data_IF_747361049078
#
_entry.id   IF_747361049078
#
_cell.length_a   1.000
_cell.length_b   1.000
_cell.length_c   1.000
_cell.angle_alpha   90.00
_cell.angle_beta   90.00
_cell.angle_gamma   90.00
#
_symmetry.space_group_name_H-M   'P 1'
#
loop_
_entity.id
_entity.type
_entity.pdbx_description
1 polymer ?
#
# COMPACT_ATOMS: atom_id res chain seq x y z
N UNK A 1 23.65 -22.27 29.97
CA UNK A 1 24.31 -21.37 28.74
C UNK A 1 24.68 -19.99 29.40
N UNK A 2 23.90 -19.24 30.22
CA UNK A 2 24.09 -18.08 30.71
C UNK A 2 23.38 -17.13 30.24
N UNK A 3 22.39 -17.22 29.37
CA UNK A 3 21.71 -15.92 29.03
C UNK A 3 20.73 -15.71 30.20
N UNK A 4 20.19 -14.83 29.98
CA UNK A 4 19.96 -13.76 31.08
C UNK A 4 18.31 -13.03 30.18
N UNK A 5 17.89 -13.61 28.92
CA UNK A 5 16.92 -12.66 28.40
C UNK A 5 16.94 -13.86 26.84
N UNK A 6 15.51 -14.00 26.57
CA UNK A 6 15.93 -14.81 24.89
C UNK A 6 14.25 -13.27 24.33
N UNK A 7 15.04 -13.19 22.94
CA UNK A 7 14.25 -12.59 22.04
C UNK A 7 13.87 -13.60 20.75
N UNK A 8 12.75 -13.93 20.90
CA UNK A 8 12.81 -15.15 19.83
C UNK A 8 12.05 -14.45 18.23
N UNK A 9 12.86 -13.66 17.85
CA UNK A 9 13.08 -12.84 16.48
C UNK A 9 12.17 -13.71 15.41
N UNK A 10 11.13 -14.00 15.57
CA UNK A 10 9.86 -15.00 14.94
C UNK A 10 9.59 -13.80 13.39
N UNK A 11 9.65 -13.98 12.24
CA UNK A 11 9.42 -13.15 11.16
C UNK A 11 10.18 -12.87 10.15
N UNK A 12 11.37 -13.17 9.46
CA UNK A 12 12.11 -12.85 8.34
C UNK A 12 10.90 -13.37 6.91
N UNK A 13 12.01 -12.21 5.85
CA UNK A 13 11.62 -12.60 4.99
C UNK A 13 11.58 -13.87 3.92
N UNK A 14 12.96 -14.65 4.47
CA UNK A 14 13.29 -15.84 3.62
C UNK A 14 12.32 -17.07 4.10
N UNK A 15 11.21 -16.81 4.93
CA UNK A 15 10.50 -17.72 5.47
C UNK A 15 9.70 -18.28 4.03
N UNK A 16 9.13 -19.78 3.76
CA UNK A 16 8.47 -19.88 3.06
C UNK A 16 7.27 -19.64 2.78
N UNK A 17 6.42 -19.27 3.85
CA UNK A 17 4.98 -18.15 4.22
C UNK A 17 5.71 -16.94 4.41
N UNK A 18 4.70 -15.93 4.21
CA UNK A 18 4.52 -14.63 4.61
C UNK A 18 4.44 -14.39 6.36
N UNK A 19 5.47 -13.58 7.08
CA UNK A 19 5.98 -13.42 7.93
C UNK A 19 5.83 -12.01 8.40
N UNK A 20 6.07 -11.10 7.33
CA UNK A 20 6.56 -9.96 7.81
C UNK A 20 5.50 -8.97 6.77
N UNK A 21 4.81 -9.35 6.04
CA UNK A 21 4.14 -8.47 4.68
C UNK A 21 2.62 -7.93 5.44
N UNK A 22 2.36 -6.89 4.65
CA UNK A 22 1.14 -6.33 4.94
C UNK A 22 -0.69 -7.24 5.27
N UNK A 23 -0.34 -8.33 4.41
CA UNK A 23 -1.15 -9.42 4.41
C UNK A 23 -1.11 -10.73 6.35
N UNK A 24 0.28 -10.03 6.13
CA UNK A 24 0.27 -10.93 8.00
C UNK A 24 -0.56 -10.98 8.58
N UNK A 25 -1.09 -11.10 9.29
CA UNK A 25 -2.37 -10.44 10.61
C UNK A 25 -1.05 -9.87 11.74
N UNK A 26 -1.33 -8.85 12.60
CA UNK A 26 -0.90 -8.27 13.76
C UNK A 26 -0.47 -9.02 14.72
N UNK A 27 0.56 -9.43 14.99
CA UNK A 27 1.27 -10.53 16.38
C UNK A 27 0.45 -11.72 16.06
N UNK A 28 0.90 -12.45 14.93
CA UNK A 28 0.47 -13.29 14.19
C UNK A 28 1.71 -14.53 14.58
N UNK A 29 2.46 -14.35 15.08
CA UNK A 29 3.46 -15.50 15.57
C UNK A 29 3.51 -15.20 17.32
N UNK A 30 2.90 -14.51 18.04
CA UNK A 30 3.06 -14.32 19.90
C UNK A 30 3.07 -15.53 20.39
N UNK A 31 1.75 -16.10 19.36
CA UNK A 31 1.56 -17.53 20.24
C UNK A 31 2.84 -18.56 20.24
N UNK A 32 3.97 -18.48 19.17
CA UNK A 32 4.91 -19.17 19.67
C UNK A 32 5.84 -18.57 20.57
N UNK A 33 5.97 -17.61 21.04
CA UNK A 33 6.88 -16.92 22.03
C UNK A 33 6.14 -17.44 23.34
N UNK A 34 4.62 -17.26 23.38
CA UNK A 34 4.05 -17.78 24.39
C UNK A 34 4.79 -19.12 25.00
N UNK A 35 5.23 -20.04 23.77
CA UNK A 35 5.44 -21.68 24.49
C UNK A 35 6.93 -21.73 24.76
N UNK A 36 7.47 -20.58 24.18
CA UNK A 36 8.89 -20.59 25.09
C UNK A 36 9.23 -19.83 26.59
N UNK A 37 7.94 -18.92 26.75
CA UNK A 37 7.52 -18.29 28.00
C UNK A 37 7.08 -19.71 29.03
N UNK A 38 6.33 -20.70 29.21
CA UNK A 38 6.09 -21.63 29.58
C UNK A 38 7.02 -22.38 30.06
N UNK A 39 8.00 -23.05 28.73
CA UNK A 39 9.34 -23.77 29.18
C UNK A 39 10.65 -23.22 29.86
N UNK A 40 10.45 -21.37 30.15
CA UNK A 40 11.69 -20.79 30.63
C UNK A 40 11.74 -20.22 31.90
N UNK A 41 12.63 -19.86 32.62
CA UNK A 41 12.50 -19.23 33.86
C UNK A 41 12.99 -17.81 33.53
N UNK A 42 13.38 -17.45 32.55
CA UNK A 42 13.99 -15.74 32.05
C UNK A 42 13.47 -15.35 31.29
N UNK A 43 12.98 -13.67 31.07
CA UNK A 43 12.18 -13.36 30.45
C UNK A 43 12.29 -13.68 28.66
N UNK A 44 11.23 -13.51 28.13
CA UNK A 44 11.33 -13.49 26.96
C UNK A 44 10.84 -12.38 26.17
N UNK A 45 11.23 -11.79 24.60
CA UNK A 45 11.22 -11.07 24.30
C UNK A 45 10.16 -11.47 22.61
N UNK A 46 8.95 -10.82 22.48
CA UNK A 46 8.44 -11.20 21.17
C UNK A 46 8.50 -10.45 20.16
N UNK A 47 8.50 -10.10 18.81
CA UNK A 47 8.11 -9.40 18.30
C UNK A 47 7.46 -9.42 16.54
N UNK A 48 7.23 -9.04 16.07
CA UNK A 48 6.58 -9.29 14.54
C UNK A 48 5.81 -8.92 14.25
N UNK A 49 5.08 -7.51 13.30
CA UNK A 49 3.65 -7.22 12.82
C UNK A 49 3.03 -7.18 14.65
N UNK A 50 3.67 -6.53 15.32
CA UNK A 50 3.70 -5.39 16.38
C UNK A 50 3.79 -4.33 16.34
N UNK A 51 2.73 -2.75 15.82
CA UNK A 51 2.80 -1.62 15.28
C UNK A 51 2.15 -0.59 15.54
N UNK A 52 1.21 -1.07 16.67
CA UNK A 52 0.47 -0.06 17.50
C UNK A 52 0.97 -0.32 19.43
N UNK A 53 0.75 0.59 19.67
CA UNK A 53 0.76 0.58 21.37
C UNK A 53 -0.33 -0.54 21.89
N UNK A 54 -1.40 -0.42 21.46
CA UNK A 54 -3.16 -1.43 22.12
C UNK A 54 -1.91 -2.65 21.43
N UNK A 55 -1.81 -2.70 20.64
CA UNK A 55 -1.75 -4.51 20.12
C UNK A 55 -0.23 -4.82 21.15
N UNK A 56 0.70 -4.03 21.34
CA UNK A 56 1.68 -4.32 22.13
C UNK A 56 1.47 -4.71 23.44
N UNK A 57 -0.08 -3.64 24.28
CA UNK A 57 -0.43 -4.13 25.69
C UNK A 57 -1.12 -5.39 25.61
N UNK A 58 -2.11 -6.17 24.69
CA UNK A 58 -2.77 -6.92 24.28
C UNK A 58 -1.26 -8.49 24.04
N UNK A 59 -0.45 -8.16 23.69
CA UNK A 59 0.31 -8.96 23.76
C UNK A 59 0.35 -9.09 24.98
N UNK A 60 0.82 -8.17 25.86
CA UNK A 60 1.86 -8.44 27.30
C UNK A 60 0.35 -8.73 28.06
N UNK A 61 -0.54 -8.54 27.78
CA UNK A 61 -1.98 -8.73 28.68
C UNK A 61 -2.16 -10.00 28.93
N UNK A 62 -1.95 -10.69 27.63
CA UNK A 62 -2.43 -12.04 27.32
C UNK A 62 -1.00 -13.53 28.17
N UNK A 63 -0.13 -12.62 28.07
CA UNK A 63 1.06 -13.34 28.66
C UNK A 63 1.76 -14.46 27.69
N UNK A 64 1.94 -13.41 26.58
CA UNK A 64 2.63 -14.51 25.39
C UNK A 64 4.04 -13.98 25.84
N UNK A 65 4.43 -12.82 25.86
CA UNK A 65 5.78 -12.44 26.80
C UNK A 65 5.80 -11.25 27.29
N UNK A 66 6.92 -11.56 27.94
CA UNK A 66 7.32 -9.99 29.08
C UNK A 66 7.61 -9.14 28.85
N UNK A 67 8.42 -8.85 27.58
CA UNK A 67 8.54 -7.55 26.71
C UNK A 67 8.38 -7.64 24.97
N UNK A 68 8.46 -6.62 24.57
CA UNK A 68 8.03 -6.54 23.41
C UNK A 68 9.05 -5.93 22.59
N UNK A 69 9.65 -6.43 21.36
CA UNK A 69 10.40 -5.38 20.89
C UNK A 69 9.60 -5.07 18.77
N UNK A 70 10.10 -4.11 18.99
CA UNK A 70 9.56 -3.59 17.27
C UNK A 70 10.89 -2.70 16.45
N UNK A 71 11.20 -3.03 15.26
CA UNK A 71 12.17 -2.64 14.19
C UNK A 71 11.75 -1.28 13.26
N UNK A 72 10.60 -1.91 12.33
CA UNK A 72 9.73 -1.22 10.98
C UNK A 72 8.55 0.28 12.16
N UNK A 73 8.02 -0.68 13.45
CA UNK A 73 7.43 0.90 13.66
C UNK A 73 8.40 2.14 14.33
N UNK A 74 8.88 2.09 14.69
CA UNK A 74 10.24 3.07 14.83
C UNK A 74 10.86 3.85 13.44
N UNK A 75 11.18 3.04 12.48
CA UNK A 75 11.43 3.73 11.27
C UNK A 75 9.92 4.74 10.92
N UNK A 76 8.74 4.34 11.18
CA UNK A 76 7.99 4.45 10.93
C UNK A 76 7.64 6.29 11.41
N UNK A 77 8.03 6.02 12.94
CA UNK A 77 7.39 6.73 14.03
C UNK A 77 8.83 6.91 15.03
N UNK A 78 9.39 7.66 15.42
CA UNK A 78 10.81 7.61 15.74
C UNK A 78 10.18 8.07 17.23
N UNK A 79 8.97 8.50 17.69
CA UNK A 79 8.47 9.10 19.03
C UNK A 79 7.82 7.96 19.06
N UNK A 80 7.31 7.11 18.29
CA UNK A 80 6.01 5.79 19.04
C UNK A 80 5.96 6.06 20.61
N UNK A 81 7.23 5.10 21.07
CA UNK A 81 6.62 5.14 22.68
C UNK A 81 6.62 6.09 23.24
N UNK A 82 7.36 7.73 23.27
CA UNK A 82 6.87 8.87 23.78
C UNK A 82 5.19 9.10 23.46
N UNK A 83 4.90 8.75 22.01
CA UNK A 83 3.27 9.30 22.21
C UNK A 83 2.47 8.31 22.45
N UNK A 84 2.73 6.86 22.74
CA UNK A 84 2.00 6.10 23.35
C UNK A 84 2.10 6.24 24.78
N UNK A 85 3.17 6.84 25.74
CA UNK A 85 3.41 7.16 27.03
C UNK A 85 2.50 8.46 27.08
N UNK A 86 2.00 8.96 25.97
CA UNK A 86 1.41 10.04 26.62
C UNK A 86 -0.08 10.36 26.10
N UNK A 87 -0.54 9.08 25.87
CA UNK A 87 -1.92 9.32 25.10
C UNK A 87 -2.01 9.56 24.06
N UNK A 88 -1.26 9.14 23.23
CA UNK A 88 -1.24 10.01 21.87
C UNK A 88 -1.17 9.01 20.73
N UNK A 89 -1.46 7.99 21.03
CA UNK A 89 -1.80 6.87 20.05
C UNK A 89 -2.30 7.33 18.90
N UNK A 90 -2.89 8.11 18.44
CA UNK A 90 -3.79 8.58 17.01
C UNK A 90 -2.67 9.67 16.32
N UNK A 91 -1.85 10.25 17.31
CA UNK A 91 -0.87 10.91 16.61
C UNK A 91 0.82 10.17 15.45
N UNK A 92 0.55 8.65 16.29
CA UNK A 92 1.79 7.78 15.78
C UNK A 92 1.52 7.50 13.90
N UNK A 93 2.28 7.64 13.41
CA UNK A 93 2.44 7.00 11.89
C UNK A 93 3.14 5.63 12.24
N UNK A 94 1.40 5.21 12.09
CA UNK A 94 1.91 3.50 12.18
C UNK A 94 2.48 2.83 11.02
N UNK A 95 3.48 1.88 11.02
CA UNK A 95 4.58 0.93 10.15
C UNK A 95 3.01 0.36 9.41
N UNK A 96 2.97 0.28 8.05
CA UNK A 96 1.92 -0.04 7.67
C UNK A 96 2.11 -2.06 6.67
N UNK A 97 3.58 -2.21 7.12
CA UNK A 97 4.13 -3.82 6.73
C UNK A 97 4.41 -3.60 5.22
N UNK A 98 4.52 -3.05 4.26
CA UNK A 98 4.65 -2.63 3.34
C UNK A 98 6.11 -3.30 2.41
N UNK A 99 7.28 -2.76 3.54
CA UNK A 99 8.54 -3.31 3.26
C UNK A 99 9.40 -2.63 2.38
N UNK A 100 8.88 -1.68 1.38
CA UNK A 100 8.43 -1.05 0.41
C UNK A 100 10.40 -0.31 0.34
N UNK A 101 10.28 0.36 1.14
CA UNK A 101 11.18 1.94 1.55
C UNK A 101 12.10 0.72 2.79
N UNK A 102 11.93 0.02 3.29
CA UNK A 102 12.94 -0.73 4.39
C UNK A 102 13.54 -1.82 3.60
N UNK A 103 12.53 -3.08 3.66
CA UNK A 103 13.46 -4.36 3.12
C UNK A 103 13.72 -4.05 2.07
N UNK A 104 12.83 -3.90 0.95
CA UNK A 104 13.10 -3.88 -0.88
C UNK A 104 14.88 -2.96 -0.59
N UNK A 105 14.88 -2.06 -0.24
CA UNK A 105 16.12 -1.04 -0.42
C UNK A 105 17.33 -1.83 0.06
N UNK A 106 17.26 -2.37 0.81
CA UNK A 106 18.53 -3.19 1.77
C UNK A 106 18.56 -4.55 0.61
N UNK A 107 18.04 -5.00 0.09
CA UNK A 107 17.83 -5.97 -0.96
C UNK A 107 18.22 -5.79 -2.19
N UNK A 108 18.41 -4.25 -2.31
CA UNK A 108 18.40 -3.73 -3.77
C UNK A 108 19.96 -2.34 -3.44
N UNK A 109 21.00 -2.80 -2.71
CA UNK A 109 21.67 -2.36 -2.00
C UNK A 109 22.07 -0.62 -2.12
N UNK A 110 20.05 -0.12 -1.79
CA UNK A 110 19.48 1.35 -1.57
C UNK A 110 19.63 1.73 0.00
N UNK A 111 20.30 2.23 0.63
CA UNK A 111 19.82 2.86 2.34
C UNK A 111 18.45 2.45 2.44
N UNK A 112 17.97 2.43 3.75
CA UNK A 112 17.02 2.12 3.98
C UNK A 112 16.02 3.30 4.24
N UNK A 113 14.74 3.30 4.14
CA UNK A 113 13.89 4.39 4.56
C UNK A 113 12.54 4.09 5.16
N UNK A 114 11.62 4.59 4.97
CA UNK A 114 10.27 4.26 5.42
C UNK A 114 9.38 4.91 3.86
N UNK A 115 8.21 3.96 3.90
CA UNK A 115 7.50 4.81 2.93
C UNK A 115 6.73 5.49 3.28
N UNK A 116 5.77 5.21 4.90
CA UNK A 116 5.30 6.14 5.40
C UNK A 116 5.83 7.83 5.89
N UNK A 117 7.74 7.28 6.11
CA UNK A 117 7.93 8.37 6.69
C UNK A 117 9.77 8.60 6.05
N UNK A 118 9.43 9.67 4.96
CA UNK A 118 11.05 9.60 4.16
C UNK A 118 12.21 10.03 5.06
N UNK A 119 11.72 10.67 6.27
CA UNK A 119 12.85 10.88 6.83
C UNK A 119 13.99 10.33 6.99
N UNK A 120 13.57 8.97 7.76
CA UNK A 120 13.73 7.87 8.25
C UNK A 120 14.87 7.46 7.09
N UNK A 121 16.33 7.16 8.38
CA UNK A 121 17.43 7.45 7.52
C UNK A 121 18.24 8.19 6.36
N UNK A 122 17.53 9.21 6.55
CA UNK A 122 17.36 10.83 6.04
C UNK A 122 17.46 11.92 7.06
N UNK A 123 17.64 12.10 7.95
CA UNK A 123 17.01 13.35 9.06
C UNK A 123 17.89 14.07 8.80
N UNK A 124 19.37 14.03 8.24
CA UNK A 124 20.39 14.77 8.18
C UNK A 124 19.88 15.92 7.04
N UNK A 125 19.52 15.39 6.04
CA UNK A 125 18.62 15.83 4.29
C UNK A 125 17.83 16.27 4.47
N UNK A 126 16.81 15.81 5.28
CA UNK A 126 15.32 15.99 4.97
C UNK A 126 14.88 16.94 6.09
N UNK A 127 15.10 18.21 6.24
CA UNK A 127 15.37 19.15 7.63
C UNK A 127 14.06 19.68 7.49
N UNK A 128 13.13 19.58 7.88
CA UNK A 128 12.03 20.32 8.72
C UNK A 128 11.94 21.13 9.36
N UNK A 129 12.54 22.33 8.91
CA UNK A 129 12.77 23.66 9.47
C UNK A 129 12.08 24.60 9.62
N UNK A 130 11.72 25.35 10.24
CA UNK A 130 10.62 26.70 10.21
C UNK A 130 11.32 27.36 8.90
N UNK A 131 10.55 28.00 8.11
CA UNK A 131 10.73 28.55 6.70
C UNK A 131 11.32 29.73 7.84
N UNK A 132 12.32 30.73 6.52
CA UNK A 132 12.71 31.83 7.02
C UNK A 132 11.61 32.94 6.74
N UNK A 133 10.68 32.92 5.26
CA UNK A 133 9.39 33.60 4.86
C UNK A 133 8.29 32.66 4.66
N UNK A 134 7.41 33.03 5.55
CA UNK A 134 6.21 32.34 5.38
C UNK A 134 5.90 32.76 4.50
N UNK A 135 5.07 31.67 3.51
CA UNK A 135 4.28 31.83 2.48
C UNK A 135 2.78 31.04 2.48
N UNK A 136 1.95 31.29 1.72
CA UNK A 136 0.79 30.76 1.18
C UNK A 136 0.81 29.73 0.32
N UNK A 137 0.20 28.93 0.60
CA UNK A 137 0.87 27.19 -0.57
C UNK A 137 -0.17 26.75 -0.86
N UNK A 138 -0.60 26.85 -2.00
CA UNK A 138 -2.14 25.50 -2.29
C UNK A 138 -1.22 24.25 -2.69
N UNK A 139 -2.05 23.24 -2.35
CA UNK A 139 -1.97 21.92 -2.77
C UNK A 139 -3.10 21.49 -3.17
N UNK A 140 -3.08 20.83 -4.99
CA UNK A 140 -4.14 20.72 -5.57
C UNK A 140 -4.26 19.11 -5.55
N UNK A 141 -5.02 18.21 -5.04
CA UNK A 141 -5.02 16.71 -4.43
C UNK A 141 -4.30 16.75 -3.21
N UNK A 142 -5.64 15.45 -2.68
CA UNK A 142 -5.85 15.22 -0.89
C UNK A 142 -5.11 13.98 -1.11
N UNK A 143 -4.30 13.18 -2.19
CA UNK A 143 -3.70 12.10 -2.36
C UNK A 143 -2.52 11.80 -1.30
N UNK A 144 -1.59 10.98 -1.38
CA UNK A 144 -0.22 10.50 -0.18
C UNK A 144 0.43 11.89 -0.83
N UNK A 145 0.83 12.24 -1.75
CA UNK A 145 1.57 13.35 -1.89
C UNK A 145 1.32 14.81 -1.93
N UNK A 146 -0.12 14.88 -1.95
CA UNK A 146 -0.13 16.58 -1.55
C UNK A 146 -0.90 16.49 0.04
N UNK A 147 -0.83 15.64 0.49
CA UNK A 147 -1.19 15.42 2.24
C UNK A 147 0.31 15.21 2.96
N UNK A 148 1.27 14.66 2.41
CA UNK A 148 2.66 14.71 2.64
C UNK A 148 3.08 16.02 2.58
N UNK A 149 3.45 16.86 1.33
CA UNK A 149 3.38 18.31 0.74
C UNK A 149 2.60 19.06 2.06
N UNK A 150 1.55 19.02 2.14
CA UNK A 150 0.62 19.72 3.10
C UNK A 150 1.69 19.65 4.17
N UNK A 151 1.34 18.29 5.21
CA UNK A 151 1.72 18.25 6.91
C UNK A 151 3.53 19.12 6.29
N UNK A 152 4.19 18.59 5.96
CA UNK A 152 5.56 18.99 5.68
C UNK A 152 5.54 20.86 5.51
N UNK A 153 4.49 21.37 5.04
CA UNK A 153 4.80 23.17 4.65
C UNK A 153 3.98 23.36 5.82
N UNK A 154 3.18 23.23 6.68
CA UNK A 154 2.84 23.33 7.37
C UNK A 154 3.43 23.45 8.80
N UNK A 155 4.21 21.68 9.02
CA UNK A 155 5.39 22.13 10.00
C UNK A 155 6.48 23.15 9.85
N UNK A 156 6.87 23.65 8.58
CA UNK A 156 7.65 24.73 8.52
C UNK A 156 7.13 26.04 8.97
N UNK A 157 5.32 26.09 9.34
CA UNK A 157 4.89 27.30 9.54
C UNK A 157 4.10 27.90 8.18
N UNK A 158 4.12 27.61 7.28
CA UNK A 158 3.39 27.79 5.64
C UNK A 158 1.82 27.97 6.14
N UNK A 159 0.56 28.81 5.47
CA UNK A 159 -0.33 28.30 5.59
C UNK A 159 -0.89 27.96 4.06
N UNK A 160 -1.06 26.62 4.66
CA UNK A 160 -1.46 25.19 3.92
C UNK A 160 -3.25 25.60 3.55
N UNK A 161 -3.45 25.62 1.76
CA UNK A 161 -5.04 24.98 1.78
C UNK A 161 -4.89 23.85 0.56
N UNK A 162 -5.11 22.98 0.98
CA UNK A 162 -5.44 21.60 -0.17
C UNK A 162 -6.56 21.98 -0.52
N UNK A 163 -7.12 21.82 -1.77
CA UNK A 163 -8.01 20.97 -2.68
C UNK A 163 -8.03 19.69 -3.18
N UNK A 164 -9.63 19.44 -3.49
CA UNK A 164 -9.46 17.93 -3.89
C UNK A 164 -11.09 18.25 -4.22
N UNK A 165 -11.16 17.45 -5.65
CA UNK A 165 -12.68 17.09 -5.58
C UNK A 165 -13.55 16.23 -5.54
N UNK A 166 -12.41 15.11 -5.12
CA UNK A 166 -12.93 14.12 -4.22
C UNK A 166 -14.08 14.40 -2.74
N UNK A 167 -14.90 13.86 -2.10
CA UNK A 167 -15.35 14.17 -0.73
C UNK A 167 -14.63 13.73 0.52
N UNK A 168 -13.46 12.70 0.53
CA UNK A 168 -12.61 12.67 1.12
C UNK A 168 -11.10 12.65 0.71
N UNK A 169 -10.16 12.81 1.90
CA UNK A 169 -8.65 13.02 1.29
C UNK A 169 -8.41 11.50 1.63
N UNK A 170 -7.13 10.86 0.88
CA UNK A 170 -6.20 10.07 0.56
C UNK A 170 -6.20 9.52 -0.69
N UNK A 171 -6.83 9.96 -1.94
CA UNK A 171 -6.64 9.70 -3.13
C UNK A 171 -7.02 8.21 -3.73
N UNK A 172 -5.78 7.64 -4.45
CA UNK A 172 -5.72 6.42 -4.72
C UNK A 172 -5.48 5.18 -3.51
N UNK A 173 -5.29 6.01 -2.03
CA UNK A 173 -5.10 5.18 -1.17
C UNK A 173 -6.67 4.27 -0.72
N UNK A 174 -7.14 5.63 -0.81
CA UNK A 174 -9.22 5.21 -0.95
C UNK A 174 -8.93 3.73 -1.87
N UNK A 175 -8.62 4.04 -2.56
CA UNK A 175 -8.54 2.43 -3.68
C UNK A 175 -7.78 1.23 -2.62
N UNK A 176 -6.69 0.97 -2.51
CA UNK A 176 -5.90 0.35 -2.20
C UNK A 176 -6.33 -0.25 -0.80
N UNK A 177 -7.24 0.74 0.35
CA UNK A 177 -7.10 0.29 1.40
C UNK A 177 -8.31 -1.02 1.51
N UNK A 178 -8.86 -0.93 0.73
CA UNK A 178 -9.66 -1.97 0.08
C UNK A 178 -9.60 -3.41 -0.43
N UNK A 179 -8.28 -3.59 -0.56
CA UNK A 179 -7.55 -4.72 -1.16
C UNK A 179 -7.41 -5.42 0.25
N UNK A 180 -8.06 -6.79 0.09
CA UNK A 180 -7.81 -7.92 1.29
C UNK A 180 -6.39 -7.96 1.16
N UNK A 181 -5.66 -7.76 2.63
CA UNK A 181 -4.20 -7.64 3.17
C UNK A 181 -3.62 -6.10 3.16
N UNK A 182 -4.40 -5.53 2.72
CA UNK A 182 -4.21 -4.03 3.03
C UNK A 182 -4.47 -3.40 3.60
N UNK A 183 -5.18 -3.74 4.56
CA UNK A 183 -6.07 -2.88 5.70
C UNK A 183 -5.37 -2.11 6.64
N UNK A 184 -4.39 -2.06 6.52
CA UNK A 184 -2.88 -1.30 7.28
C UNK A 184 -2.76 0.55 6.16
N UNK A 185 -3.80 0.47 5.33
CA UNK A 185 -3.32 1.70 4.59
C UNK A 185 -4.41 2.57 5.23
N UNK A 186 -5.71 2.07 5.99
CA UNK A 186 -6.47 2.85 7.19
C UNK A 186 -5.23 3.53 7.65
N UNK A 187 -4.59 3.29 8.91
CA UNK A 187 -3.72 4.11 9.53
C UNK A 187 -2.84 4.91 8.73
N UNK A 188 -2.70 5.03 7.42
CA UNK A 188 -2.20 6.33 6.96
C UNK A 188 -3.07 7.04 6.64
N UNK A 189 -4.03 7.23 6.57
CA UNK A 189 -4.99 7.81 6.41
C UNK A 189 -5.29 8.47 7.64
N UNK A 190 -5.73 7.96 8.63
CA UNK A 190 -6.13 8.08 10.40
C UNK A 190 -4.99 9.06 10.76
N UNK A 191 -3.50 9.00 9.99
CA UNK A 191 -2.03 9.36 10.80
C UNK A 191 -2.62 11.19 9.80
N UNK A 192 -2.65 11.06 8.54
CA UNK A 192 -2.33 12.44 7.92
C UNK A 192 -4.10 13.34 8.11
N UNK A 193 -5.21 12.55 8.69
CA UNK A 193 -6.24 13.27 8.81
C UNK A 193 -5.82 13.73 10.39
N UNK A 194 -5.32 13.44 11.31
CA UNK A 194 -5.08 13.71 12.68
C UNK A 194 -4.24 14.95 12.18
N UNK A 195 -2.67 14.58 11.51
CA UNK A 195 -2.26 15.97 11.38
C UNK A 195 -2.96 17.07 10.85
N UNK A 196 -3.64 17.40 9.81
CA UNK A 196 -4.47 17.75 9.55
C UNK A 196 -5.18 19.14 10.48
N UNK A 197 -5.70 17.87 11.41
CA UNK A 197 -6.37 18.86 12.45
C UNK A 197 -5.52 19.54 13.44
N UNK A 198 -4.39 19.15 14.10
CA UNK A 198 -3.29 18.70 14.66
C UNK A 198 -2.87 20.79 14.03
N UNK A 199 -2.58 20.75 12.96
CA UNK A 199 -2.02 21.85 12.14
C UNK A 199 -3.01 22.99 11.66
N UNK A 200 -3.21 23.94 12.78
CA UNK A 200 -4.41 24.93 12.41
C UNK A 200 -4.13 25.50 11.39
N UNK A 201 -2.85 26.05 10.48
CA UNK A 201 -2.37 26.93 9.25
C UNK A 201 -2.95 25.88 8.02
N UNK A 202 -3.71 24.53 8.15
CA UNK A 202 -3.89 23.61 6.65
C UNK A 202 -5.46 24.00 6.87
N UNK A 203 -5.99 24.28 6.10
CA UNK A 203 -7.07 24.42 5.88
C UNK A 203 -7.16 23.22 4.30
N UNK A 204 -8.47 22.45 4.54
CA UNK A 204 -8.93 21.88 3.49
C UNK A 204 -10.36 21.60 2.76
N UNK A 205 -10.57 21.94 1.78
CA UNK A 205 -11.69 22.13 0.37
C UNK A 205 -11.93 20.93 -0.21
N UNK A 206 -12.69 20.19 0.16
CA UNK A 206 -13.00 19.03 -0.06
C UNK A 206 -14.04 19.20 -1.68
N UNK A 207 -14.70 18.59 -2.32
CA UNK A 207 -15.72 18.41 -3.07
C UNK A 207 -15.67 19.61 -3.82
N UNK A 208 -14.33 19.94 -4.02
CA UNK A 208 -13.55 21.44 -4.98
C UNK A 208 -12.64 21.39 -6.04
N UNK A 209 -13.05 20.91 -6.92
CA UNK A 209 -12.60 21.13 -8.26
C UNK A 209 -12.33 22.52 -8.48
N UNK A 210 -10.68 22.97 -8.17
CA UNK A 210 -10.05 24.18 -8.83
C UNK A 210 -9.24 23.64 -10.08
N UNK A 211 -9.31 25.22 -10.51
CA UNK A 211 -8.59 25.80 -11.86
C UNK A 211 -7.47 26.55 -11.56
N UNK A 212 -6.73 26.78 -12.66
CA UNK A 212 -5.68 27.82 -12.56
C UNK A 212 -6.00 29.13 -12.14
N UNK A 213 -7.56 29.44 -13.07
CA UNK A 213 -7.46 31.13 -12.65
C UNK A 213 -7.83 31.19 -11.47
N UNK A 214 -9.23 30.24 -10.51
CA UNK A 214 -9.13 30.10 -9.50
C UNK A 214 -7.58 30.89 -8.94
N UNK A 215 -6.71 29.65 -8.73
CA UNK A 215 -5.59 29.81 -7.97
C UNK A 215 -4.67 31.01 -7.61
N UNK A 216 -4.65 31.47 -9.51
CA UNK A 216 -4.04 32.74 -9.61
C UNK A 216 -4.78 33.89 -8.92
N UNK A 217 -5.82 34.15 -9.00
CA UNK A 217 -6.96 35.43 -7.76
C UNK A 217 -6.90 35.10 -6.51
N UNK A 218 -6.56 33.60 -6.31
CA UNK A 218 -6.46 33.73 -4.78
C UNK A 218 -5.49 34.07 -4.10
N UNK A 219 -4.21 34.09 -4.72
CA UNK A 219 -2.66 35.28 -4.34
C UNK A 219 -1.90 33.90 -3.53
N UNK A 220 -1.80 32.36 -3.93
CA UNK A 220 -0.83 31.95 -3.44
C UNK A 220 0.44 31.85 -3.99
N UNK A 221 1.53 31.91 -3.36
CA UNK A 221 2.98 31.89 -3.69
C UNK A 221 3.74 30.93 -4.32
N UNK A 222 3.11 29.77 -3.47
CA UNK A 222 3.71 28.59 -4.23
C UNK A 222 2.54 27.31 -4.85
N UNK A 223 2.31 26.78 -5.45
CA UNK A 223 1.27 25.48 -6.01
C UNK A 223 1.70 24.43 -5.69
N UNK A 224 1.35 23.19 -5.19
CA UNK A 224 1.70 21.86 -4.92
C UNK A 224 1.05 21.30 -5.90
N UNK A 225 1.45 20.63 -7.38
CA UNK A 225 -0.03 19.73 -7.99
C UNK A 225 0.10 18.74 -7.55
N UNK A 226 -0.83 17.78 -6.79
CA UNK A 226 -0.59 16.26 -6.46
C UNK A 226 -2.13 15.82 -7.32
N UNK A 227 -2.24 16.16 -8.31
CA UNK A 227 -3.47 15.92 -8.71
C UNK A 227 -3.23 14.47 -9.35
N UNK A 228 -2.16 13.76 -9.36
CA UNK A 228 -2.02 12.31 -9.05
C UNK A 228 -2.29 11.85 -11.02
N UNK A 229 -3.20 10.35 -10.86
CA UNK A 229 -2.83 9.77 -12.52
C UNK A 229 -4.54 9.57 -12.77
N UNK A 230 -5.11 9.28 -14.16
CA UNK A 230 -5.93 8.53 -14.79
C UNK A 230 -5.41 7.21 -15.49
N UNK A 231 -6.13 6.38 -15.48
CA UNK A 231 -6.03 5.41 -16.02
C UNK A 231 -5.54 5.52 -17.49
N UNK A 232 -4.63 5.03 -17.87
CA UNK A 232 -4.55 4.70 -19.75
C UNK A 232 -5.03 3.68 -20.20
N UNK A 233 -5.99 4.28 -21.26
CA UNK A 233 -6.80 3.34 -22.61
C UNK A 233 -5.92 2.92 -23.41
N UNK A 234 -5.90 1.20 -23.68
CA UNK A 234 -4.91 0.59 -24.73
C UNK A 234 -5.78 1.07 -25.99
N UNK A 235 -4.47 0.83 -27.01
CA UNK A 235 -5.38 0.82 -28.15
C UNK A 235 -5.27 -1.22 -28.53
N UNK A 236 -6.69 -1.65 -27.86
CA UNK A 236 -7.23 -2.60 -28.59
C UNK A 236 -8.28 -2.55 -29.32
N UNK A 237 -8.33 -2.84 -30.47
CA UNK A 237 -9.99 -2.84 -31.05
C UNK A 237 -10.98 -3.87 -29.98
N UNK A 238 -12.49 -2.96 -30.43
CA UNK A 238 -13.49 -3.12 -29.14
C UNK A 238 -13.42 -2.89 -28.00
N UNK A 239 -12.24 -1.75 -27.70
CA UNK A 239 -12.28 -1.58 -26.27
C UNK A 239 -13.15 -0.14 -25.57
N UNK A 240 -14.04 -0.22 -26.20
CA UNK A 240 -15.77 0.24 -25.65
C UNK A 240 -16.58 -0.32 -25.66
N UNK A 241 -16.43 -1.73 -25.71
CA UNK A 241 -16.82 -2.96 -25.97
C UNK A 241 -18.12 -2.56 -23.95
N UNK A 242 -19.31 -3.36 -24.11
CA UNK A 242 -19.89 -3.32 -22.83
C UNK A 242 -18.98 -3.86 -21.59
N UNK A 243 -18.66 -5.37 -21.81
CA UNK A 243 -17.76 -6.32 -21.24
C UNK A 243 -16.27 -5.24 -20.06
N UNK A 244 -15.83 -3.98 -20.89
CA UNK A 244 -14.68 -3.59 -20.69
C UNK A 244 -14.94 -2.76 -19.22
N UNK A 245 -13.94 -2.59 -18.34
CA UNK A 245 -14.25 -1.95 -17.26
C UNK A 245 -12.72 -1.67 -16.94
N UNK A 246 -12.80 -0.30 -16.21
CA UNK A 246 -11.57 -0.18 -15.30
C UNK A 246 -11.37 -0.56 -14.14
N UNK A 247 -10.46 -0.60 -13.38
CA UNK A 247 -9.75 -1.26 -11.90
C UNK A 247 -10.48 0.47 -11.17
N UNK A 248 -11.05 1.50 -11.93
CA UNK A 248 -11.66 2.20 -11.06
C UNK A 248 -13.12 2.19 -10.57
N UNK A 249 -13.71 1.45 -11.90
CA UNK A 249 -14.92 1.38 -12.30
C UNK A 249 -15.02 -0.08 -11.14
N UNK A 250 -14.64 -1.04 -10.58
CA UNK A 250 -14.39 -2.03 -10.13
C UNK A 250 -14.13 -1.85 -8.61
N UNK A 251 -12.95 -0.89 -8.36
CA UNK A 251 -12.48 -1.07 -6.83
C UNK A 251 -13.45 -0.14 -6.08
N UNK A 252 -13.37 1.19 -6.99
CA UNK A 252 -13.98 2.89 -6.39
C UNK A 252 -15.78 2.74 -6.63
N UNK A 253 -15.67 2.43 -7.80
CA UNK A 253 -17.88 2.86 -7.84
C UNK A 253 -17.95 1.51 -7.95
N UNK A 254 -17.58 0.34 -7.28
CA UNK A 254 -18.15 -1.16 -7.37
C UNK A 254 -18.90 -1.38 -8.29
N UNK A 255 -18.34 -1.61 -9.40
CA UNK A 255 -19.60 -1.80 -10.59
C UNK A 255 -19.95 -3.47 -10.49
N UNK A 256 -21.10 -4.01 -10.64
CA UNK A 256 -20.86 -5.85 -10.47
C UNK A 256 -20.02 -5.92 -11.56
N UNK A 257 -19.14 -6.88 -11.40
CA UNK A 257 -18.36 -8.28 -12.12
C UNK A 257 -18.71 -9.30 -12.07
N UNK A 258 -18.74 -10.29 -13.46
CA UNK A 258 -19.36 -11.24 -13.57
C UNK A 258 -18.64 -12.76 -13.21
N UNK A 259 -18.77 -13.82 -13.12
CA UNK A 259 -18.16 -14.94 -12.49
C UNK A 259 -16.97 -15.36 -13.57
N UNK A 260 -16.60 -15.15 -14.71
CA UNK A 260 -15.26 -15.32 -15.87
C UNK A 260 -14.54 -13.75 -16.08
N UNK A 261 -13.39 -13.47 -15.54
CA UNK A 261 -12.52 -12.26 -15.41
C UNK A 261 -11.77 -12.11 -15.92
N UNK A 262 -10.99 -11.31 -17.43
CA UNK A 262 -9.60 -11.31 -17.74
C UNK A 262 -9.32 -9.84 -16.99
N UNK A 263 -8.00 -9.61 -16.76
CA UNK A 263 -7.33 -8.35 -16.06
C UNK A 263 -6.22 -8.18 -17.21
N UNK A 264 -6.07 -7.35 -17.73
CA UNK A 264 -4.83 -6.93 -18.55
C UNK A 264 -4.35 -5.98 -17.78
N UNK A 265 -3.13 -6.25 -17.87
CA UNK A 265 -2.01 -5.83 -16.82
C UNK A 265 -1.43 -6.47 -15.44
N UNK A 266 -0.39 -7.12 -15.17
CA UNK A 266 0.22 -7.44 -14.13
C UNK A 266 0.88 -6.96 -13.52
N UNK A 267 0.68 -5.47 -13.49
CA UNK A 267 1.21 -4.34 -12.26
C UNK A 267 1.03 -4.81 -11.05
N UNK A 268 1.17 -3.95 -10.36
CA UNK A 268 0.76 -3.98 -8.38
C UNK A 268 -0.91 -3.88 -8.75
N UNK A 269 -1.51 -2.67 -9.99
CA UNK A 269 -2.95 -2.36 -9.91
C UNK A 269 -3.93 -3.97 -10.26
N UNK A 270 -3.02 -4.27 -11.29
CA UNK A 270 -3.53 -5.90 -11.77
C UNK A 270 -3.69 -6.94 -10.36
N UNK A 271 -2.88 -7.46 -10.34
CA UNK A 271 -2.41 -8.08 -9.14
C UNK A 271 -3.27 -7.91 -7.71
N UNK A 272 -3.66 -6.36 -7.27
CA UNK A 272 -4.88 -5.59 -6.18
C UNK A 272 -5.94 -6.15 -7.13
N UNK A 273 -6.23 -5.31 -7.75
CA UNK A 273 -7.37 -5.87 -8.42
C UNK A 273 -8.05 -8.01 -8.65
N UNK A 274 -6.91 -8.02 -8.69
CA UNK A 274 -6.74 -10.04 -8.89
C UNK A 274 -7.32 -10.58 -7.22
N UNK A 275 -6.45 -10.20 -6.90
CA UNK A 275 -6.47 -10.32 -5.10
C UNK A 275 -7.99 -9.79 -4.72
N UNK A 276 -8.61 -8.77 -4.68
CA UNK A 276 -9.95 -8.49 -4.15
C UNK A 276 -10.99 -9.42 -4.79
N UNK A 277 -11.05 -9.32 -6.40
CA UNK A 277 -11.58 -10.15 -7.47
C UNK A 277 -11.94 -11.54 -7.14
N UNK A 278 -10.78 -12.25 -6.21
CA UNK A 278 -10.55 -13.18 -5.97
C UNK A 278 -10.74 -14.00 -4.52
N UNK A 279 -11.28 -12.98 -3.80
CA UNK A 279 -11.74 -12.67 -2.33
C UNK A 279 -13.18 -13.31 -2.14
N UNK A 280 -13.21 -14.33 -0.80
CA UNK A 280 -14.47 -14.95 -0.54
C UNK A 280 -14.85 -14.17 0.72
N UNK A 281 -15.45 -15.26 1.48
CA UNK A 281 -15.86 -14.22 2.89
C UNK A 281 -15.13 -14.30 4.60
N UNK A 282 -13.54 -14.89 3.68
CA UNK A 282 -12.78 -15.38 4.90
C UNK A 282 -11.51 -13.88 5.04
N UNK A 283 -11.28 -13.00 5.96
CA UNK A 283 -10.10 -12.22 5.97
C UNK A 283 -8.98 -12.44 6.96
N UNK A 284 -8.42 -13.55 6.04
CA UNK A 284 -6.85 -13.96 6.85
C UNK A 284 -5.84 -12.84 6.99
N UNK A 285 -6.09 -11.72 6.60
CA UNK A 285 -4.94 -10.39 7.18
C UNK A 285 -5.29 -10.08 8.57
N UNK A 286 -6.79 -10.63 9.21
CA UNK A 286 -7.76 -9.71 10.30
C UNK A 286 -7.60 -10.75 11.23
N UNK A 287 -7.43 -12.04 10.69
CA UNK A 287 -7.72 -13.55 11.79
C UNK A 287 -6.54 -14.04 11.68
N UNK A 288 -6.08 -14.42 12.94
CA UNK A 288 -4.92 -15.43 12.85
C UNK A 288 -5.17 -16.53 12.43
N UNK A 289 -6.04 -17.45 12.88
CA UNK A 289 -6.29 -18.89 12.97
C UNK A 289 -6.71 -19.19 11.22
N UNK A 290 -7.74 -18.04 10.66
CA UNK A 290 -7.90 -18.32 8.92
C UNK A 290 -6.79 -17.86 8.46
N UNK A 291 -5.37 -17.12 8.83
CA UNK A 291 -4.47 -16.96 8.20
C UNK A 291 -3.43 -18.61 8.10
N UNK A 292 -3.34 -19.03 9.73
CA UNK A 292 -2.27 -20.15 9.71
C UNK A 292 -3.51 -21.42 8.92
N UNK A 293 -4.23 -21.25 8.52
CA UNK A 293 -5.01 -21.88 7.83
C UNK A 293 -4.72 -22.26 6.26
N UNK A 294 -4.71 -20.64 6.19
CA UNK A 294 -4.66 -20.50 4.33
C UNK A 294 -2.69 -20.61 4.08
N UNK A 295 -2.34 -20.51 4.77
CA UNK A 295 -1.13 -20.53 4.27
C UNK A 295 -0.32 -22.24 5.17
N UNK A 296 -1.16 -23.17 5.74
CA UNK A 296 -0.71 -24.67 6.13
C UNK A 296 -0.07 -24.30 7.42
N UNK A 297 -0.22 -23.78 8.48
CA UNK A 297 0.82 -23.59 9.55
C UNK A 297 0.07 -24.08 10.83
N UNK A 298 0.77 -25.23 11.64
CA UNK A 298 0.21 -25.94 12.86
C UNK A 298 0.85 -25.25 13.57
N UNK A 299 -0.52 -24.87 14.55
CA UNK A 299 -0.46 -24.32 15.85
C UNK A 299 -0.62 -25.12 16.78
N UNK A 300 -0.36 -26.36 16.92
CA UNK A 300 -0.69 -27.57 18.15
C UNK A 300 1.05 -27.81 17.93
N UNK A 301 2.15 -27.41 17.13
CA UNK A 301 3.45 -27.81 17.59
C UNK A 301 3.39 -29.50 17.11
N UNK A 302 2.57 -30.06 16.41
CA UNK A 302 2.50 -31.11 16.25
C UNK A 302 3.59 -31.68 14.88
N UNK A 303 3.45 -30.50 13.89
CA UNK A 303 4.27 -30.57 13.05
C UNK A 303 5.36 -29.74 13.04
N UNK A 304 7.08 -30.56 12.59
CA UNK A 304 8.29 -29.54 12.71
C UNK A 304 7.92 -28.29 12.26
N UNK A 305 8.68 -27.55 12.59
CA UNK A 305 8.48 -25.80 12.08
C UNK A 305 7.57 -25.63 11.94
N UNK A 306 6.18 -26.25 12.55
CA UNK A 306 4.89 -25.59 12.11
C UNK A 306 4.46 -26.11 10.56
N UNK A 307 4.85 -26.60 9.96
CA UNK A 307 4.78 -26.50 8.45
C UNK A 307 4.88 -28.04 7.66
N UNK A 308 5.83 -28.81 8.24
CA UNK A 308 6.23 -29.91 7.78
C UNK A 308 4.85 -31.20 7.51
N UNK A 309 4.20 -31.59 6.57
CA UNK A 309 3.51 -32.16 6.00
C UNK A 309 2.22 -31.60 6.34
N UNK A 310 2.09 -30.08 6.65
CA UNK A 310 0.70 -29.10 6.56
C UNK A 310 0.59 -28.62 5.50
N UNK A 311 -0.59 -28.64 4.50
CA UNK A 311 -1.49 -28.54 3.72
C UNK A 311 -1.84 -27.09 3.71
N UNK A 312 -1.39 -25.90 2.41
CA UNK A 312 -2.38 -25.02 2.73
C UNK A 312 -3.89 -24.92 2.29
N UNK A 313 -4.40 -24.27 2.66
CA UNK A 313 -6.37 -24.23 2.39
C UNK A 313 -6.92 -22.78 2.37
N UNK A 314 -6.39 -22.44 1.25
CA UNK A 314 -6.79 -21.15 1.16
C UNK A 314 -7.95 -21.30 0.51
N UNK A 315 -9.22 -20.22 0.87
CA UNK A 315 -10.74 -20.28 0.06
C UNK A 315 -10.53 -20.05 -1.41
N UNK A 316 -11.58 -20.80 -2.11
CA UNK A 316 -11.21 -20.71 -3.44
C UNK A 316 -11.56 -19.62 -3.80
N UNK A 317 -11.26 -18.90 -5.03
CA UNK A 317 -11.80 -17.93 -5.86
C UNK A 317 -13.15 -17.89 -6.24
N UNK A 318 -14.34 -17.41 -5.44
CA UNK A 318 -15.40 -17.00 -6.25
C UNK A 318 -15.56 -16.71 -7.73
N UNK A 319 -14.50 -16.66 -8.35
CA UNK A 319 -14.74 -16.54 -9.88
C UNK A 319 -13.59 -16.76 -10.45
N UNK A 320 -13.59 -17.38 -12.35
CA UNK A 320 -12.74 -17.71 -12.80
C UNK A 320 -11.62 -16.04 -13.35
N UNK A 321 -10.36 -16.02 -12.74
CA UNK A 321 -9.60 -15.18 -13.36
C UNK A 321 -8.60 -15.33 -13.88
N UNK A 322 -8.54 -14.60 -15.10
CA UNK A 322 -7.19 -14.41 -16.41
C UNK A 322 -6.43 -13.18 -16.05
N UNK A 323 -5.14 -13.68 -15.67
CA UNK A 323 -4.26 -12.05 -14.99
C UNK A 323 -2.83 -12.37 -16.43
N UNK A 324 -2.87 -11.09 -17.27
CA UNK A 324 -2.46 -11.08 -18.16
C UNK A 324 -1.47 -9.92 -18.35
N UNK A 325 -0.38 -10.84 -19.13
CA UNK A 325 0.77 -9.84 -19.02
C UNK A 325 1.53 -9.90 -20.56
N UNK A 326 2.04 -8.72 -21.46
CA UNK A 326 2.43 -8.83 -22.76
C UNK A 326 3.48 -9.20 -22.68
N UNK A 327 4.33 -8.68 -21.67
CA UNK A 327 5.68 -9.32 -21.00
C UNK A 327 5.86 -11.13 -21.16
N UNK A 328 7.47 -11.52 -21.88
CA UNK A 328 7.19 -12.86 -21.78
C UNK A 328 7.57 -12.93 -20.58
N UNK A 329 8.59 -12.28 -19.54
CA UNK A 329 8.70 -12.92 -18.27
C UNK A 329 8.05 -13.35 -17.10
N UNK A 330 8.05 -13.84 -15.90
CA UNK A 330 7.35 -14.63 -15.24
C UNK A 330 6.16 -13.31 -14.41
N UNK A 331 4.91 -13.66 -14.65
CA UNK A 331 3.68 -12.84 -13.85
C UNK A 331 4.10 -12.59 -12.81
N UNK A 332 4.50 -11.12 -12.75
CA UNK A 332 4.62 -10.30 -11.28
C UNK A 332 6.09 -10.34 -10.98
N UNK A 333 7.09 -11.08 -11.81
CA UNK A 333 8.53 -10.54 -11.83
C UNK A 333 8.65 -8.96 -11.57
N UNK A 334 8.17 -7.96 -11.86
CA UNK A 334 8.12 -6.69 -11.50
C UNK A 334 7.89 -6.00 -10.09
N UNK A 335 6.70 -6.85 -9.04
CA UNK A 335 6.19 -6.69 -7.63
C UNK A 335 7.48 -6.35 -6.82
N UNK A 336 7.46 -5.87 -5.72
CA UNK A 336 8.20 -5.54 -4.26
C UNK A 336 9.23 -6.95 -4.26
N UNK A 337 10.22 -6.99 -3.69
CA UNK A 337 11.64 -8.46 -3.68
C UNK A 337 11.19 -8.98 -2.75
N UNK A 338 10.43 -8.61 -1.79
CA UNK A 338 10.00 -9.14 -0.21
C UNK A 338 8.44 -9.68 -0.07
N UNK A 339 7.84 -8.86 -1.28
CA UNK A 339 5.90 -9.07 -0.98
C UNK A 339 5.49 -10.20 -2.32
N UNK A 340 5.77 -9.52 -3.06
CA UNK A 340 5.34 -9.86 -4.39
C UNK A 340 5.11 -11.16 -4.97
N UNK A 341 6.56 -12.79 -4.02
CA UNK A 341 6.11 -13.59 -4.19
C UNK A 341 4.56 -14.12 -3.62
N UNK A 342 4.35 -13.58 -2.14
CA UNK A 342 3.15 -14.40 -1.77
C UNK A 342 2.11 -13.47 -2.06
N UNK A 343 2.17 -12.50 -2.52
CA UNK A 343 1.15 -12.11 -3.72
C UNK A 343 0.92 -13.17 -4.93
N UNK A 344 2.29 -13.65 -5.37
CA UNK A 344 1.71 -14.22 -6.38
C UNK A 344 1.21 -16.39 -6.16
N UNK A 345 1.83 -16.20 -5.28
CA UNK A 345 1.76 -17.69 -4.49
C UNK A 345 0.00 -18.10 -4.14
N UNK A 346 -0.63 -16.48 -3.65
CA UNK A 346 -1.59 -16.68 -2.93
C UNK A 346 -2.78 -16.79 -4.17
N UNK A 347 -2.78 -15.75 -4.96
CA UNK A 347 -3.23 -16.04 -6.21
C UNK A 347 -3.28 -17.64 -6.70
N UNK A 348 -2.28 -17.94 -7.11
CA UNK A 348 -2.31 -19.01 -7.53
C UNK A 348 -2.44 -20.36 -7.09
N UNK A 349 -2.95 -20.12 -5.69
CA UNK A 349 -3.63 -21.62 -4.84
C UNK A 349 -4.92 -20.90 -4.83
N UNK A 350 -5.57 -19.70 -4.70
CA UNK A 350 -6.86 -19.73 -5.26
C UNK A 350 -7.31 -19.72 -7.01
N UNK A 351 -6.19 -20.01 -7.35
CA UNK A 351 -6.48 -20.76 -8.95
C UNK A 351 -6.96 -19.36 -9.71
N UNK A 352 -6.25 -18.67 -9.58
CA UNK A 352 -5.95 -17.41 -10.66
C UNK A 352 -5.37 -18.00 -11.74
N UNK A 353 -5.51 -17.68 -13.15
CA UNK A 353 -4.64 -17.90 -14.36
C UNK A 353 -3.36 -17.24 -14.82
N UNK A 354 -2.56 -17.58 -14.47
CA UNK A 354 -1.71 -16.21 -15.21
C UNK A 354 -0.70 -16.24 -16.45
N UNK A 355 -1.25 -15.63 -17.27
CA UNK A 355 -0.43 -15.60 -18.59
C UNK A 355 0.35 -14.43 -19.01
N UNK A 356 1.91 -14.99 -19.61
CA UNK A 356 2.49 -14.29 -20.54
C UNK A 356 2.66 -14.21 -21.33
N UNK A 357 3.39 -13.25 -22.07
CA UNK A 357 3.39 -13.48 -23.58
C UNK A 357 2.57 -12.87 -24.15
N UNK A 358 0.96 -12.16 -23.96
CA UNK A 358 -0.47 -11.98 -24.41
C UNK A 358 -0.27 -10.61 -25.40
N UNK A 359 -0.62 -10.83 -26.76
CA UNK A 359 -1.21 -10.16 -27.96
C UNK A 359 -2.60 -9.90 -27.60
N UNK A 360 -2.84 -8.87 -27.40
CA UNK A 360 -4.57 -8.64 -27.35
C UNK A 360 -4.91 -8.24 -28.79
N UNK A 361 -6.10 -8.88 -29.35
CA UNK A 361 -6.11 -8.52 -30.73
C UNK A 361 -7.87 -7.79 -30.71
N UNK A 362 -8.36 -8.61 -30.27
CA UNK A 362 -10.04 -7.39 -30.12
C UNK A 362 -10.96 -8.36 -29.16
N UNK A 363 -11.80 -7.09 -28.52
CA UNK A 363 -13.08 -7.55 -27.50
C UNK A 363 -13.50 -7.47 -28.49
N UNK A 364 -14.93 -8.42 -28.31
CA UNK A 364 -16.00 -8.63 -28.88
C UNK A 364 -17.34 -9.32 -27.80
N UNK A 365 -18.37 -9.53 -28.61
CA UNK A 365 -19.34 -10.21 -27.88
C UNK A 365 -19.32 -12.14 -27.00
N UNK A 366 -18.06 -12.65 -27.45
CA UNK A 366 -17.39 -13.90 -27.51
C UNK A 366 -16.09 -14.03 -26.79
N UNK A 367 -15.67 -12.65 -26.08
CA UNK A 367 -14.96 -12.63 -25.05
C UNK A 367 -13.49 -11.59 -25.60
N UNK A 368 -12.39 -12.23 -24.97
CA UNK A 368 -11.12 -11.03 -25.16
C UNK A 368 -10.27 -12.06 -26.20
N UNK A 369 -9.75 -11.73 -27.58
CA UNK A 369 -9.50 -12.58 -28.35
C UNK A 369 -7.45 -12.07 -28.19
N UNK A 370 -7.47 -13.07 -27.92
CA UNK A 370 -5.59 -12.62 -27.59
C UNK A 370 -4.55 -13.78 -28.70
N UNK A 371 -3.71 -13.41 -28.33
CA UNK A 371 -2.27 -14.20 -29.32
C UNK A 371 -1.32 -14.58 -28.07
N UNK A 372 -1.07 -15.91 -27.89
CA UNK A 372 -0.04 -16.41 -27.03
C UNK A 372 1.26 -16.91 -27.82
N UNK A 373 2.31 -17.07 -27.69
CA UNK A 373 3.17 -17.96 -28.81
C UNK A 373 2.78 -18.31 -29.97
N UNK A 374 2.17 -17.37 -30.63
CA UNK A 374 1.65 -16.99 -32.11
C UNK A 374 0.32 -18.55 -32.43
N UNK A 375 -0.19 -18.68 -31.19
CA UNK A 375 -1.39 -19.31 -31.42
C UNK A 375 -2.71 -18.34 -31.00
N UNK A 376 -3.91 -18.25 -31.78
CA UNK A 376 -4.95 -17.18 -31.57
C UNK A 376 -6.39 -18.17 -30.71
N UNK A 377 -6.42 -17.53 -29.41
CA UNK A 377 -7.50 -18.21 -28.65
C UNK A 377 -8.60 -16.83 -28.38
N UNK A 378 -9.46 -17.44 -27.77
CA UNK A 378 -10.57 -16.74 -27.06
C UNK A 378 -11.02 -16.80 -25.59
N UNK A 379 -10.96 -15.76 -25.40
CA UNK A 379 -11.00 -16.21 -23.55
C UNK A 379 -12.39 -15.85 -23.62
N UNK A 380 -13.35 -16.49 -22.95
CA UNK A 380 -15.03 -16.44 -22.65
C UNK A 380 -15.28 -15.94 -21.63
N UNK A 381 -14.91 -14.32 -21.84
CA UNK A 381 -14.98 -14.07 -19.58
C UNK A 381 -16.27 -13.00 -20.13
N UNK A 382 -16.83 -12.67 -19.07
CA UNK A 382 -18.04 -11.95 -18.51
C UNK A 382 -17.24 -10.22 -18.51
N UNK A 383 -16.03 -9.73 -18.17
CA UNK A 383 -15.80 -8.89 -18.12
C UNK A 383 -14.18 -8.80 -18.53
N UNK A 384 -13.15 -7.84 -19.23
CA UNK A 384 -12.52 -7.72 -19.25
C UNK A 384 -12.05 -5.79 -18.53
N UNK A 385 -11.03 -6.20 -17.10
CA UNK A 385 -10.88 -5.25 -16.29
C UNK A 385 -9.48 -4.58 -16.90
N UNK A 386 -9.39 -3.31 -17.45
CA UNK A 386 -8.08 -2.91 -17.66
C UNK A 386 -7.32 -2.32 -16.63
N UNK A 387 -5.94 -2.63 -16.06
CA UNK A 387 -4.82 -2.38 -15.40
C UNK A 387 -3.92 -2.14 -16.10
N UNK A 388 -3.88 -1.11 -17.42
CA UNK A 388 -2.28 -1.22 -18.55
C UNK A 388 -1.89 0.29 -18.08
N UNK A 389 -1.76 0.31 -16.89
CA UNK A 389 -0.69 1.61 -16.80
C UNK A 389 -1.78 3.33 -16.71
N UNK A 390 -0.86 3.83 -16.53
CA UNK A 390 -1.82 5.03 -16.15
C UNK A 390 -1.17 6.69 -16.88
N UNK A 391 -1.63 7.43 -16.76
CA UNK A 391 -1.56 9.13 -17.49
C UNK A 391 -1.17 9.81 -16.21
N UNK A 392 0.02 10.93 -16.22
CA UNK A 392 -0.55 11.86 -15.53
C UNK A 392 -1.20 12.45 -16.00
N UNK A 393 -2.27 13.30 -14.59
CA UNK A 393 -3.21 14.90 -14.94
C UNK A 393 -2.29 15.87 -14.57
N UNK A 394 -2.11 16.49 -15.79
CA UNK A 394 -1.39 18.50 -15.53
C UNK A 394 -1.92 19.04 -16.09
N UNK A 395 -3.33 19.07 -16.44
CA UNK A 395 -4.25 20.40 -17.09
C UNK A 395 -3.96 21.31 -16.85
N UNK A 396 -3.80 22.10 -15.08
CA UNK A 396 -3.91 22.71 -14.48
C UNK A 396 -2.85 24.03 -14.65
N UNK A 397 -1.14 23.01 -14.74
CA UNK A 397 -0.14 23.63 -15.15
C UNK A 397 -0.22 25.01 -16.03
N UNK A 398 -0.81 24.56 -17.24
CA UNK A 398 -0.26 25.49 -18.45
C UNK A 398 -1.10 27.05 -18.17
N UNK A 399 -2.11 26.96 -17.37
CA UNK A 399 -2.62 28.38 -17.07
C UNK A 399 -1.62 28.83 -15.03
N UNK A 400 -0.84 28.34 -14.78
CA UNK A 400 -0.79 28.97 -13.72
C UNK A 400 0.40 29.99 -13.67
N UNK A 401 0.07 30.60 -13.14
CA UNK A 401 1.31 32.03 -12.97
C UNK A 401 2.40 32.40 -12.10
N UNK A 402 2.11 31.72 -11.18
CA UNK A 402 2.92 31.89 -9.87
C UNK A 402 3.82 30.04 -9.73
N UNK A 403 5.08 29.99 -9.14
CA UNK A 403 6.02 28.96 -8.91
C UNK A 403 5.22 27.77 -8.78
N UNK A 404 5.15 26.91 -9.27
CA UNK A 404 4.58 25.30 -9.06
C UNK A 404 5.62 23.92 -8.83
N UNK A 405 5.45 22.87 -8.27
CA UNK A 405 6.00 21.85 -8.31
C UNK A 405 4.89 20.60 -8.88
N UNK A 406 5.48 20.02 -9.91
CA UNK A 406 4.82 18.50 -9.86
C UNK A 406 5.22 17.43 -8.92
N UNK A 407 4.25 16.72 -8.19
CA UNK A 407 4.70 16.02 -7.21
C UNK A 407 3.92 14.68 -7.09
N UNK A 408 4.29 13.52 -7.23
CA UNK A 408 3.63 12.01 -7.52
C UNK A 408 3.09 11.88 -8.43
N UNK A 409 2.07 11.17 -8.72
CA UNK A 409 1.22 10.76 -10.08
C UNK A 409 1.68 11.91 -10.95
N UNK A 410 1.59 13.13 -10.78
CA UNK A 410 1.08 14.55 -11.39
C UNK A 410 2.41 14.49 -11.96
N UNK A 411 4.10 14.49 -11.53
CA UNK A 411 5.32 14.19 -11.81
C UNK A 411 5.26 12.94 -12.54
N UNK A 412 5.02 11.91 -12.05
CA UNK A 412 5.37 10.42 -13.15
C UNK A 412 4.14 9.47 -12.91
N UNK A 413 3.66 8.77 -13.62
CA UNK A 413 2.95 7.74 -13.54
C UNK A 413 3.65 6.44 -13.93
N UNK A 414 4.42 6.54 -14.18
CA UNK A 414 5.04 4.74 -14.31
C UNK A 414 4.51 3.94 -13.25
N UNK A 415 5.28 3.88 -12.30
CA UNK A 415 4.68 3.17 -10.94
C UNK A 415 3.99 3.94 -10.07
N UNK A 416 2.73 3.57 -9.44
CA UNK A 416 1.94 4.41 -8.58
C UNK A 416 2.10 3.67 -7.44
N UNK A 417 3.23 4.57 -6.78
CA UNK A 417 4.21 4.05 -5.67
C UNK A 417 3.68 5.30 -4.62
N UNK A 418 3.78 4.78 -3.42
CA UNK A 418 3.01 5.91 -2.37
C UNK A 418 4.21 6.30 -1.66
N UNK A 419 5.44 5.52 -2.11
CA UNK A 419 6.55 5.96 -1.10
C UNK A 419 7.30 7.01 -2.00
N UNK A 420 7.26 6.90 -3.40
CA UNK A 420 7.72 8.17 -4.52
C UNK A 420 7.31 9.14 -4.03
N UNK A 421 5.53 9.19 -3.95
CA UNK A 421 4.69 10.09 -3.64
C UNK A 421 4.66 11.03 -2.58
N UNK A 422 5.16 10.14 -1.58
CA UNK A 422 5.73 10.85 0.15
C UNK A 422 6.39 11.32 0.07
N UNK A 423 7.85 10.72 0.01
CA UNK A 423 8.60 11.26 0.05
C UNK A 423 8.79 12.46 -0.96
N UNK A 424 8.54 12.55 -2.40
CA UNK A 424 8.65 13.61 -3.08
C UNK A 424 8.03 14.98 -2.41
N UNK A 425 6.46 14.61 -2.38
CA UNK A 425 5.88 16.06 -1.02
C UNK A 425 6.93 16.32 -0.46
N UNK A 426 7.19 15.40 0.48
CA UNK A 426 8.33 15.67 1.63
C UNK A 426 9.23 16.36 1.46
N UNK A 427 10.02 16.12 0.25
CA UNK A 427 11.44 16.89 0.01
C UNK A 427 11.27 17.77 -0.69
N UNK A 428 9.96 18.49 -1.19
CA UNK A 428 9.92 19.27 -2.27
C UNK A 428 9.22 20.26 -1.15
N UNK A 429 8.81 20.55 -0.54
CA UNK A 429 8.29 20.88 1.02
C UNK A 429 9.24 21.23 1.78
N UNK A 430 10.03 20.64 2.00
CA UNK A 430 10.83 20.54 2.97
C UNK A 430 12.45 21.78 2.64
N UNK A 431 12.36 21.94 1.09
CA UNK A 431 13.49 23.13 0.72
C UNK A 431 12.12 24.52 0.36
N UNK A 432 10.74 24.14 -0.19
CA UNK A 432 10.15 25.42 0.10
C UNK A 432 9.80 26.88 1.22
#
# INVERSE_FOLDING_TARGET
AGATIINTGIGWHEARIPTIATKVPRAAFTWVTAKFREALSIPVITSNRINTPDVAEEVLSRGDADMVSMARPFLADPDFVRKAQQNKADEINTCIGCNQACLDHVFNGKMTSCLVNPRACHELEINVKPAETKKRVAVVGAGPAGLAAAVTSAQRGHDVVIYDASSEIGGQFNIAKQIPGKEEFYETLRYFKRQIELHKNITVKLNTYVDAAQLNDEGFDEVMVATGIKPRTPAIEGIEHEKVLTYIDVLKEKKPVGNKVAIIGAGGIGFDTAEYLSHGKETPSQDIPAFMKEWGIDMTFSARAGIEGVKPQPEPSPREIFLLQRKTTKVGAGLGKTTGWAHRVGLLAKGVTMIPGVSYDKIDDEGLHITVDGNSQVLPVDNIIICAGQEPMRDIVGGLNMPYHLIGGADEALELDAKRAIDQGTRVCAAV
#
